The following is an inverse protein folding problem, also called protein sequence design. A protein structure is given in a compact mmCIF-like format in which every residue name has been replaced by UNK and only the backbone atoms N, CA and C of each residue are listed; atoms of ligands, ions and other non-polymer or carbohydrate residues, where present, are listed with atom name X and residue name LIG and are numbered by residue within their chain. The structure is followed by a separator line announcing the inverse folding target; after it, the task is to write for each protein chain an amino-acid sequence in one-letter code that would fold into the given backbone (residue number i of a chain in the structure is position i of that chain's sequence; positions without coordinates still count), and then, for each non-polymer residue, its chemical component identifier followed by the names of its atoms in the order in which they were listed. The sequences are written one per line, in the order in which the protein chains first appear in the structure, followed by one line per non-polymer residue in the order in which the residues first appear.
data_IF_600601576266
#
_entry.id   IF_600601576266
#
_cell.length_a   1.000
_cell.length_b   1.000
_cell.length_c   1.000
_cell.angle_alpha   90.00
_cell.angle_beta   90.00
_cell.angle_gamma   90.00
#
_symmetry.space_group_name_H-M   'P 1'
#
loop_
_entity.id
_entity.type
_entity.pdbx_description
1 polymer ?
#
# COMPACT_ATOMS: atom_id res chain seq x y z
N UNK A 1 -17.33 17.26 7.34
CA UNK A 1 -15.97 17.11 7.93
C UNK A 1 -14.92 16.80 6.69
N UNK A 2 -14.63 17.16 5.95
CA UNK A 2 -13.91 16.51 4.53
C UNK A 2 -12.89 15.84 5.30
N UNK A 3 -12.48 14.39 5.10
CA UNK A 3 -11.33 13.61 5.58
C UNK A 3 -10.32 14.09 4.76
N UNK A 4 -9.15 14.67 5.36
CA UNK A 4 -8.23 14.67 4.83
C UNK A 4 -7.31 13.26 4.67
N UNK A 5 -7.12 12.65 3.36
CA UNK A 5 -6.53 11.51 2.70
C UNK A 5 -5.13 11.75 2.84
N UNK A 6 -4.35 11.02 3.35
CA UNK A 6 -2.90 10.73 3.60
C UNK A 6 -2.41 9.54 3.27
N UNK A 7 -1.26 10.13 2.30
CA UNK A 7 -0.77 8.39 1.41
C UNK A 7 0.19 7.53 2.65
N UNK A 8 0.39 8.09 3.90
CA UNK A 8 1.03 7.11 4.54
C UNK A 8 -0.07 6.46 5.59
N UNK A 9 -1.04 7.02 5.76
CA UNK A 9 -2.49 6.88 6.21
C UNK A 9 -2.83 5.65 5.32
N UNK A 10 -3.18 5.72 4.39
CA UNK A 10 -4.05 4.67 3.42
C UNK A 10 -3.15 3.82 2.73
N UNK A 11 -2.18 3.13 2.93
CA UNK A 11 -1.43 1.86 2.34
C UNK A 11 -0.64 1.60 3.84
N UNK A 12 -0.80 -0.30 3.11
CA UNK A 12 -0.36 -0.84 4.46
C UNK A 12 0.56 -2.04 3.67
N UNK A 13 2.16 -2.44 4.15
CA UNK A 13 2.81 -3.43 3.52
C UNK A 13 2.92 -4.29 4.14
N UNK A 14 3.00 -5.58 3.20
CA UNK A 14 3.39 -6.43 3.67
C UNK A 14 4.40 -7.15 3.68
N UNK A 15 4.88 -7.99 4.48
CA UNK A 15 5.86 -8.35 4.88
C UNK A 15 5.66 -10.15 5.17
N UNK A 16 6.65 -11.09 4.22
CA UNK A 16 6.99 -12.01 4.51
C UNK A 16 8.55 -12.61 5.41
N UNK A 17 8.36 -13.48 6.44
CA UNK A 17 9.54 -13.79 6.77
C UNK A 17 10.61 -14.51 6.19
N UNK A 18 11.75 -14.20 6.31
CA UNK A 18 12.41 -15.05 5.08
C UNK A 18 12.88 -16.58 5.75
N UNK A 19 12.77 -16.68 7.29
CA UNK A 19 12.70 -18.05 7.49
C UNK A 19 11.72 -18.71 6.93
N UNK A 20 11.91 -20.07 6.44
CA UNK A 20 11.07 -20.79 5.64
C UNK A 20 9.98 -21.63 6.45
N UNK A 21 10.50 -21.61 7.45
CA UNK A 21 10.09 -22.45 8.43
C UNK A 21 9.08 -21.62 9.68
N UNK A 22 9.30 -19.97 9.39
CA UNK A 22 8.24 -19.35 10.29
C UNK A 22 6.82 -18.89 8.86
N UNK A 23 5.60 -18.95 9.23
CA UNK A 23 4.51 -18.32 8.11
C UNK A 23 4.13 -17.97 8.41
N UNK A 24 4.90 -16.81 9.44
CA UNK A 24 4.01 -15.24 9.86
C UNK A 24 4.25 -14.04 8.50
N UNK A 25 3.12 -13.20 8.93
CA UNK A 25 3.15 -12.43 7.63
C UNK A 25 2.69 -11.29 8.74
N UNK A 26 3.76 -9.73 8.02
CA UNK A 26 3.44 -8.60 9.09
C UNK A 26 2.59 -7.90 8.24
N UNK A 27 1.88 -6.65 8.70
CA UNK A 27 1.79 -5.51 8.19
C UNK A 27 1.93 -4.59 8.93
N UNK A 28 2.63 -3.69 8.53
CA UNK A 28 3.26 -1.88 8.75
C UNK A 28 2.82 -1.11 8.03
N UNK A 29 2.45 -0.04 8.79
CA UNK A 29 1.78 1.32 7.53
C UNK A 29 3.82 1.75 8.09
N UNK A 30 3.62 2.52 6.74
CA UNK A 30 5.22 3.21 5.85
C UNK A 30 6.07 1.85 5.09
N UNK A 31 7.03 2.46 4.56
CA UNK A 31 7.59 1.51 3.53
C UNK A 31 9.16 1.16 4.34
N UNK A 32 9.49 0.27 4.13
CA UNK A 32 10.79 -0.09 5.19
C UNK A 32 11.67 -1.66 4.07
N UNK A 33 13.04 -1.15 4.14
CA UNK A 33 13.66 -2.26 3.26
C UNK A 33 13.08 -3.40 4.40
N UNK A 34 13.08 -3.41 5.29
CA UNK A 34 13.17 -5.10 5.94
C UNK A 34 12.46 -4.41 7.11
N UNK A 35 11.86 -5.77 8.18
CA UNK A 35 11.58 -5.46 9.48
C UNK A 35 12.16 -6.58 10.25
N UNK A 36 11.96 -6.52 11.75
CA UNK A 36 12.12 -7.78 12.36
C UNK A 36 11.17 -8.48 12.65
N UNK A 37 11.27 -9.71 12.30
CA UNK A 37 9.92 -11.09 12.65
C UNK A 37 9.80 -11.33 13.98
N UNK A 38 9.09 -10.65 14.59
CA UNK A 38 8.97 -10.89 16.26
C UNK A 38 8.59 -12.09 16.76
N UNK A 39 8.28 -13.47 15.97
CA UNK A 39 8.08 -14.57 16.50
C UNK A 39 9.52 -15.74 15.75
N UNK A 40 10.36 -14.80 15.13
CA UNK A 40 11.58 -16.12 15.08
C UNK A 40 13.03 -15.35 14.97
N UNK A 41 12.84 -14.14 15.25
CA UNK A 41 13.99 -12.77 15.62
C UNK A 41 14.56 -12.62 13.84
N UNK A 42 13.75 -13.45 12.84
CA UNK A 42 14.73 -13.57 11.38
C UNK A 42 14.06 -12.20 10.83
N UNK A 43 15.04 -11.72 9.82
CA UNK A 43 13.90 -10.83 8.82
C UNK A 43 13.05 -10.89 7.97
N UNK A 44 12.03 -10.28 8.02
CA UNK A 44 11.08 -10.21 6.77
C UNK A 44 11.47 -8.82 5.73
N UNK A 45 10.85 -8.82 4.47
CA UNK A 45 10.72 -8.23 3.23
C UNK A 45 9.60 -7.89 3.17
N UNK A 46 9.52 -6.77 2.23
CA UNK A 46 8.51 -6.44 1.92
C UNK A 46 7.86 -7.69 0.84
N UNK A 47 6.81 -7.79 0.58
CA UNK A 47 6.17 -8.56 -0.66
C UNK A 47 4.83 -7.82 -1.34
N UNK A 48 4.34 -7.21 -0.71
CA UNK A 48 2.93 -6.58 -1.52
C UNK A 48 2.35 -5.24 -0.65
N UNK A 49 1.87 -4.16 -1.74
CA UNK A 49 1.40 -2.76 -1.05
C UNK A 49 -0.06 -2.75 -0.59
N UNK A 50 -0.79 -2.91 0.20
CA UNK A 50 -2.06 -2.59 -0.11
C UNK A 50 -2.36 -1.68 -0.07
N UNK A 51 -3.77 -0.96 -0.37
CA UNK A 51 -3.83 0.54 -0.87
C UNK A 51 -5.36 0.22 0.23
N UNK A 52 -5.64 1.54 0.58
CA UNK A 52 -7.14 1.31 1.12
C UNK A 52 -8.03 2.16 0.33
N UNK A 53 -9.16 1.48 0.44
CA UNK A 53 -10.73 1.97 -0.28
C UNK A 53 -10.66 3.65 -0.05
N UNK A 54 -10.92 4.58 -0.56
CA UNK A 54 -11.89 5.60 0.10
C UNK A 54 -12.77 5.98 0.60
N UNK A 55 -14.01 5.16 -0.06
CA UNK A 55 -15.06 4.79 0.16
C UNK A 55 -15.37 3.66 1.41
N UNK A 56 -15.37 2.69 1.14
CA UNK A 56 -15.25 1.43 1.69
C UNK A 56 -14.60 0.88 3.19
N UNK A 57 -12.92 2.01 2.81
CA UNK A 57 -11.76 1.45 4.04
C UNK A 57 -11.67 -0.15 3.56
N UNK A 58 -11.95 -0.83 2.73
CA UNK A 58 -11.28 -2.33 2.19
C UNK A 58 -9.76 -1.89 2.03
N UNK A 59 -8.83 -2.34 2.37
CA UNK A 59 -7.25 -2.74 1.64
C UNK A 59 -7.44 -3.95 0.93
N UNK A 60 -7.08 -3.52 -0.35
CA UNK A 60 -6.37 -4.71 -1.61
C UNK A 60 -4.86 -4.14 -2.01
N UNK A 61 -4.07 -5.26 -2.80
CA UNK A 61 -3.51 -4.87 -3.23
C UNK A 61 -3.65 -4.50 -4.94
N UNK A 62 -3.26 -4.02 -5.89
CA UNK A 62 -3.19 -3.82 -6.87
C UNK A 62 -1.79 -3.77 -7.43
N UNK A 63 -1.70 -4.02 -9.08
CA UNK A 63 -0.56 -3.91 -9.83
C UNK A 63 -0.61 -2.77 -10.33
N UNK A 64 0.45 -2.42 -10.13
CA UNK A 64 0.61 -0.93 -10.08
C UNK A 64 0.70 -0.64 -12.07
N UNK A 65 0.87 -1.22 -13.03
CA UNK A 65 0.48 -1.42 -14.21
C UNK A 65 -0.38 -1.42 -14.75
N UNK A 66 -1.63 -2.19 -13.69
CA UNK A 66 -2.81 -1.92 -14.51
C UNK A 66 -3.66 -0.53 -14.25
N UNK A 67 -4.23 -0.37 -15.54
CA UNK A 67 -4.95 1.39 -15.38
C UNK A 67 -6.71 0.71 -15.02
N UNK A 68 -7.53 1.77 -14.80
CA UNK A 68 -8.63 1.54 -14.35
C UNK A 68 -8.84 0.18 -13.26
N UNK A 69 -8.04 0.71 -11.97
CA UNK A 69 -8.39 -0.07 -10.68
C UNK A 69 -9.62 0.37 -10.00
N UNK A 70 -10.62 -0.88 -9.83
CA UNK A 70 -12.24 -0.22 -8.87
C UNK A 70 -12.05 -1.41 -7.91
N UNK A 71 -11.90 -0.89 -6.49
CA UNK A 71 -12.90 -1.67 -5.54
C UNK A 71 -12.87 -3.19 -5.43
N UNK A 72 -12.18 -4.09 -5.41
CA UNK A 72 -13.10 -5.38 -5.23
C UNK A 72 -14.63 -5.72 -4.64
N UNK A 73 -14.70 -4.54 -3.58
CA UNK A 73 -15.37 -4.47 -2.20
C UNK A 73 -16.55 -3.94 -2.52
N UNK A 74 -16.26 -2.70 -3.17
CA UNK A 74 -17.39 -1.66 -3.38
C UNK A 74 -17.61 -1.30 -4.69
N UNK A 75 -16.73 -1.49 -5.92
CA UNK A 75 -16.42 -1.07 -7.02
C UNK A 75 -16.28 0.43 -7.01
N UNK A 76 -15.53 1.06 -6.06
CA UNK A 76 -15.15 2.18 -6.22
C UNK A 76 -14.04 2.44 -7.56
N UNK A 77 -13.94 3.50 -7.88
CA UNK A 77 -12.05 3.81 -8.39
C UNK A 77 -11.61 4.97 -7.24
N UNK A 78 -11.80 5.56 -6.58
CA UNK A 78 -10.91 6.65 -6.05
C UNK A 78 -9.79 5.66 -5.08
N UNK A 79 -8.86 5.70 -5.55
CA UNK A 79 -7.89 5.22 -4.58
C UNK A 79 -6.27 6.38 -5.22
N UNK A 80 -5.40 6.41 -4.03
CA UNK A 80 -4.20 7.00 -4.26
C UNK A 80 -3.11 5.94 -4.76
N UNK A 81 -2.38 6.23 -5.95
CA UNK A 81 -1.39 5.40 -6.44
C UNK A 81 -0.26 6.30 -6.54
N UNK A 82 1.65 5.45 -6.45
CA UNK A 82 2.25 6.58 -7.03
C UNK A 82 1.68 6.91 -8.56
N UNK A 83 2.78 7.85 -9.34
CA UNK A 83 2.58 7.90 -10.52
C UNK A 83 4.18 7.26 -10.91
N UNK A 84 3.93 6.84 -12.09
CA UNK A 84 5.12 5.91 -12.82
C UNK A 84 6.14 6.97 -13.09
N UNK A 85 6.50 7.90 -12.56
CA UNK A 85 7.60 8.73 -12.62
C UNK A 85 7.71 9.76 -12.14
N UNK A 86 9.87 9.76 -11.65
CA UNK A 86 10.24 10.96 -11.34
C UNK A 86 9.77 11.64 -9.69
N UNK A 87 8.80 11.18 -9.20
CA UNK A 87 8.83 11.56 -7.11
C UNK A 87 9.04 10.77 -6.35
N UNK A 88 10.13 10.99 -5.53
CA UNK A 88 10.54 9.94 -4.38
C UNK A 88 8.95 9.91 -3.69
N UNK A 89 8.20 8.69 -3.29
CA UNK A 89 6.73 8.18 -3.19
C UNK A 89 7.27 8.61 -1.05
N UNK A 90 8.80 9.19 -0.73
CA UNK A 90 8.86 9.52 0.31
C UNK A 90 9.26 10.86 0.76
N UNK A 91 9.48 11.50 -0.77
CA UNK A 91 9.38 13.18 -0.50
C UNK A 91 8.29 14.05 -0.69
N UNK A 92 7.22 13.25 -1.13
CA UNK A 92 6.09 13.54 -0.95
C UNK A 92 5.84 15.09 -2.07
N UNK A 93 6.38 15.40 -3.11
CA UNK A 93 5.89 16.44 -3.46
C UNK A 93 4.47 16.45 -4.17
N UNK A 94 3.88 17.62 -4.50
CA UNK A 94 2.53 17.42 -5.52
C UNK A 94 2.64 17.25 -6.52
N UNK A 95 2.09 16.08 -6.73
CA UNK A 95 2.36 15.68 -8.14
C UNK A 95 3.14 14.12 -8.20
N UNK A 96 3.59 13.77 -6.53
CA UNK A 96 3.80 12.24 -6.71
C UNK A 96 3.05 11.25 -6.95
N UNK A 97 1.43 11.74 -6.51
CA UNK A 97 0.46 10.67 -6.90
C UNK A 97 -0.68 10.92 -7.43
N UNK A 98 -1.21 10.06 -8.43
CA UNK A 98 -2.43 10.30 -8.88
C UNK A 98 -3.46 9.66 -8.17
N UNK A 99 -4.63 10.25 -7.95
CA UNK A 99 -6.13 10.13 -7.34
C UNK A 99 -6.63 9.41 -9.19
N UNK A 100 -7.04 8.33 -9.08
CA UNK A 100 -7.40 7.45 -9.87
C UNK A 100 -9.14 7.95 -10.03
N UNK A 101 -10.12 8.61 -10.81
CA UNK A 101 -11.68 8.84 -10.63
C UNK A 101 -11.81 7.74 -11.69
N UNK A 102 -13.30 7.24 -10.97
CA UNK A 102 -14.12 6.72 -11.98
C UNK A 102 -14.60 7.94 -12.99
N UNK A 103 -14.56 7.66 -14.54
CA UNK A 103 -15.56 7.96 -15.16
C UNK A 103 -16.94 7.24 -14.63
#
# INVERSE_FOLDING_TARGET
MERVYTFLDDRMFTYRCININCKENHRIKGWTQWINCEACGADALPTEVLYRCLKCGALEAFSQEKNGVSCRSCGFRIFVKPRRSGTDPEQGGEGAYKMLKAD
#
